data_IF_989967944160
#
_entry.id   IF_989967944160
#
_cell.length_a   1.000
_cell.length_b   1.000
_cell.length_c   1.000
_cell.angle_alpha   90.00
_cell.angle_beta   90.00
_cell.angle_gamma   90.00
#
_symmetry.space_group_name_H-M   'P 1'
#
loop_
_entity.id
_entity.type
_entity.pdbx_description
1 polymer ?
#
# COMPACT_ATOMS: atom_id res chain seq x y z
N UNK A 1 3.03 7.42 -17.82
CA UNK A 1 1.85 6.94 -16.64
C UNK A 1 2.00 5.23 -15.97
N UNK A 2 2.72 4.57 -16.41
CA UNK A 2 2.68 3.15 -15.74
C UNK A 2 4.00 3.39 -15.31
N UNK A 3 4.86 4.25 -15.01
CA UNK A 3 6.06 4.21 -14.28
C UNK A 3 6.03 5.19 -12.92
N UNK A 4 4.62 6.05 -13.00
CA UNK A 4 4.50 7.27 -11.41
C UNK A 4 4.13 6.27 -10.38
N UNK A 5 5.00 7.22 -9.39
CA UNK A 5 5.22 6.65 -8.38
C UNK A 5 2.87 6.52 -7.09
N UNK A 6 2.63 5.45 -6.64
CA UNK A 6 1.75 5.94 -6.27
C UNK A 6 1.36 6.21 -4.68
N UNK A 7 -0.04 6.89 -4.22
CA UNK A 7 -0.23 7.60 -3.13
C UNK A 7 -1.42 6.98 -2.96
N UNK A 8 -1.41 6.10 -1.60
CA UNK A 8 -2.38 5.04 -0.95
C UNK A 8 -3.43 6.26 -0.05
N UNK A 9 -4.26 6.21 -0.28
CA UNK A 9 -5.56 6.34 0.32
C UNK A 9 -6.49 5.67 1.40
N UNK A 10 -6.31 5.70 2.77
CA UNK A 10 -6.79 4.71 3.38
C UNK A 10 -7.82 4.80 4.24
N UNK A 11 -9.30 4.64 3.77
CA UNK A 11 -10.53 5.58 4.38
C UNK A 11 -10.67 4.57 5.53
N UNK A 12 -10.69 4.20 7.09
CA UNK A 12 -10.90 3.48 7.75
C UNK A 12 -12.54 3.55 7.91
N UNK A 13 -12.93 2.60 7.59
CA UNK A 13 -14.82 2.11 8.36
C UNK A 13 -14.83 2.24 10.03
N UNK A 14 -15.57 2.51 10.40
CA UNK A 14 -15.95 2.33 11.98
C UNK A 14 -15.10 1.59 12.78
N UNK A 15 -15.32 0.34 11.83
CA UNK A 15 -14.10 -0.26 12.78
C UNK A 15 -12.78 -0.19 12.72
N UNK A 16 -12.53 0.62 11.88
CA UNK A 16 -10.50 0.96 11.77
C UNK A 16 -10.51 0.06 11.20
N UNK A 17 -10.63 -0.39 10.04
CA UNK A 17 -10.43 -1.19 8.44
C UNK A 17 -11.18 -0.76 7.56
N UNK A 18 -10.04 -1.11 6.74
CA UNK A 18 -10.21 -1.22 5.06
C UNK A 18 -9.33 -2.24 4.31
N UNK A 19 -10.43 -2.42 2.65
CA UNK A 19 -9.84 -3.17 2.29
C UNK A 19 -10.18 -2.37 0.78
N UNK A 20 -8.90 -2.78 0.01
CA UNK A 20 -9.10 -2.46 -2.01
C UNK A 20 -8.17 -3.06 -2.44
N UNK A 21 -8.33 -3.31 -3.63
CA UNK A 21 -7.12 -3.59 -4.84
C UNK A 21 -6.95 -3.06 -5.92
N UNK A 22 -5.61 -2.94 -6.21
CA UNK A 22 -4.95 -2.52 -7.44
C UNK A 22 -4.60 -3.48 -8.59
N UNK A 23 -4.91 -3.23 -10.24
CA UNK A 23 -4.53 -4.35 -10.92
C UNK A 23 -3.82 -3.39 -12.00
N UNK A 24 -2.69 -3.62 -12.35
CA UNK A 24 -1.66 -2.72 -13.03
C UNK A 24 -1.32 -3.96 -14.25
N UNK A 25 -1.40 -3.27 -15.74
CA UNK A 25 -1.27 -4.36 -16.86
C UNK A 25 0.01 -2.97 -17.76
N UNK A 26 -0.26 -3.59 -18.94
CA UNK A 26 0.57 -2.34 -20.09
C UNK A 26 -0.48 -1.75 -20.14
N UNK A 27 -1.85 -1.53 -20.18
CA UNK A 27 -2.60 -0.23 -19.98
C UNK A 27 -3.15 -0.44 -21.43
N UNK A 28 -2.78 -1.30 -22.55
CA UNK A 28 -3.07 -1.08 -23.99
C UNK A 28 -3.18 -2.23 -24.59
N UNK A 29 -2.54 -3.69 -23.97
CA UNK A 29 -2.61 -4.61 -25.00
C UNK A 29 -3.40 -6.19 -24.15
N UNK A 30 -3.72 -6.75 -25.25
CA UNK A 30 -4.41 -8.17 -24.41
C UNK A 30 -3.28 -9.15 -23.85
N UNK A 31 -1.76 -8.47 -23.60
CA UNK A 31 -0.68 -9.50 -22.84
C UNK A 31 -1.58 -10.53 -20.74
N UNK A 32 -2.50 -9.13 -20.52
CA UNK A 32 -3.10 -9.69 -19.32
C UNK A 32 -4.18 -10.74 -19.89
N UNK A 33 -4.66 -11.05 -20.49
CA UNK A 33 -5.34 -12.06 -20.87
C UNK A 33 -4.57 -13.39 -21.83
N UNK A 34 -3.83 -12.96 -22.58
CA UNK A 34 -3.07 -14.04 -23.07
C UNK A 34 -1.96 -14.91 -22.30
N UNK A 35 -1.44 -14.09 -21.96
CA UNK A 35 0.61 -14.09 -21.03
C UNK A 35 -0.01 -14.07 -19.84
N UNK A 36 -0.58 -13.43 -19.38
CA UNK A 36 -1.01 -13.12 -17.78
C UNK A 36 -0.38 -12.35 -17.43
N UNK A 37 0.36 -10.91 -18.42
CA UNK A 37 1.26 -9.68 -17.87
C UNK A 37 0.25 -9.08 -16.76
N UNK A 38 -0.30 -8.99 -15.82
CA UNK A 38 -1.14 -8.09 -15.10
C UNK A 38 -0.27 -8.33 -13.37
N UNK A 39 -0.59 -7.31 -12.69
CA UNK A 39 0.06 -7.43 -11.20
C UNK A 39 -1.82 -7.12 -10.53
N UNK A 40 -2.04 -7.90 -9.67
CA UNK A 40 -3.36 -7.69 -8.74
C UNK A 40 -3.02 -8.14 -7.50
N UNK A 41 -3.43 -6.64 -6.69
CA UNK A 41 -2.63 -6.56 -5.37
C UNK A 41 -3.66 -6.67 -4.43
N UNK A 42 -3.62 -7.08 -3.25
CA UNK A 42 -4.64 -6.53 -2.24
C UNK A 42 -4.22 -5.78 -1.02
N UNK A 43 -4.69 -4.60 -0.92
CA UNK A 43 -4.58 -4.06 0.80
C UNK A 43 -5.62 -4.18 1.48
N UNK A 44 -5.09 -4.15 2.55
CA UNK A 44 -6.13 -4.58 3.83
C UNK A 44 -5.34 -3.65 4.93
N UNK A 45 -5.81 -3.11 5.53
CA UNK A 45 -6.26 -2.46 6.78
C UNK A 45 -6.56 -3.26 7.78
N UNK A 46 -6.24 -3.47 9.10
CA UNK A 46 -6.87 -4.21 10.17
C UNK A 46 -6.03 -4.23 11.34
N UNK A 47 -6.35 -3.73 12.73
CA UNK A 47 -5.45 -3.55 13.63
C UNK A 47 -4.37 -3.29 13.59
N UNK A 48 -4.20 -1.81 12.85
CA UNK A 48 -3.14 -0.73 13.18
C UNK A 48 -1.76 -1.31 11.93
N UNK A 49 -2.06 -2.50 10.95
CA UNK A 49 -1.12 -3.22 9.91
C UNK A 49 -1.85 -3.03 8.77
N UNK A 50 -1.20 -2.31 7.76
CA UNK A 50 -1.55 -1.83 6.26
C UNK A 50 -0.78 -2.91 5.67
N UNK A 51 -1.67 -4.18 4.70
CA UNK A 51 -0.79 -4.90 4.04
C UNK A 51 -0.54 -4.80 2.82
N UNK A 52 0.00 -4.90 2.14
CA UNK A 52 -0.25 -5.40 0.39
C UNK A 52 0.44 -6.54 0.17
N UNK A 53 -0.33 -7.20 -0.29
CA UNK A 53 -0.56 -8.77 -1.09
C UNK A 53 -0.56 -9.25 -2.16
N UNK A 54 -0.04 -10.20 -2.76
CA UNK A 54 -0.78 -11.33 -4.01
C UNK A 54 -2.40 -11.38 -4.04
N UNK A 55 -2.81 -10.97 -4.79
CA UNK A 55 -4.89 -11.18 -5.18
C UNK A 55 -4.51 -12.04 -6.11
N UNK A 56 -3.88 -12.44 -7.08
CA UNK A 56 -3.56 -13.36 -7.88
C UNK A 56 -2.81 -13.46 -8.01
N UNK A 57 -2.20 -14.74 -7.55
CA UNK A 57 -0.58 -15.82 -8.21
C UNK A 57 -0.58 -15.70 -9.58
N UNK A 58 -1.38 -15.82 -10.52
CA UNK A 58 -1.27 -16.06 -12.12
C UNK A 58 -0.94 -15.37 -12.61
N UNK A 59 -0.89 -13.71 -12.52
CA UNK A 59 -0.37 -12.78 -12.74
C UNK A 59 1.05 -12.33 -12.55
N UNK A 60 1.68 -12.03 -13.92
CA UNK A 60 3.37 -12.04 -13.35
C UNK A 60 3.20 -10.27 -14.38
N UNK A 61 4.02 -9.23 -13.89
CA UNK A 61 4.00 -8.31 -14.53
C UNK A 61 4.84 -6.87 -13.93
N UNK A 62 6.59 -7.11 -14.36
CA UNK A 62 7.53 -6.59 -14.13
C UNK A 62 7.01 -4.98 -13.99
N UNK A 63 7.38 -4.26 -12.38
CA UNK A 63 7.03 -2.90 -12.10
C UNK A 63 8.13 -2.59 -11.64
N UNK A 64 8.82 -1.51 -11.74
CA UNK A 64 9.16 -0.93 -10.96
C UNK A 64 8.70 0.79 -9.70
N UNK A 65 7.67 0.82 -10.37
CA UNK A 65 6.18 1.60 -9.21
C UNK A 65 6.77 1.38 -8.13
N UNK A 66 6.47 2.41 -7.31
CA UNK A 66 6.27 2.68 -5.94
C UNK A 66 5.49 2.89 -5.51
N UNK A 67 5.20 2.73 -4.06
CA UNK A 67 4.27 3.29 -3.23
C UNK A 67 5.33 4.67 -2.15
N UNK A 68 5.02 5.74 -2.63
CA UNK A 68 5.90 6.77 -1.90
C UNK A 68 4.79 7.43 -0.96
N UNK A 69 3.48 7.79 -0.79
CA UNK A 69 2.65 8.30 0.15
C UNK A 69 1.66 7.26 0.23
N UNK A 70 1.46 7.46 1.75
CA UNK A 70 0.12 6.76 2.12
C UNK A 70 -0.62 7.87 3.31
N UNK A 71 -1.59 8.09 3.04
CA UNK A 71 -2.84 8.47 3.91
C UNK A 71 -3.62 8.39 4.68
N UNK A 72 -3.56 7.93 5.95
CA UNK A 72 -4.88 6.77 6.53
C UNK A 72 -5.66 8.10 7.63
N UNK A 73 -6.94 7.97 7.22
CA UNK A 73 -8.10 9.01 7.29
C UNK A 73 -8.87 8.33 8.34
N UNK A 74 -9.13 8.55 9.44
CA UNK A 74 -10.19 8.03 10.72
C UNK A 74 -9.64 7.31 11.57
N UNK A 75 -8.04 7.77 12.00
CA UNK A 75 -7.36 6.93 12.45
C UNK A 75 -7.47 7.51 13.75
N UNK A 76 -8.00 7.07 14.74
CA UNK A 76 -8.56 7.87 16.02
C UNK A 76 -7.77 8.65 17.30
N UNK A 77 -6.21 7.80 17.34
CA UNK A 77 -5.73 7.87 18.27
C UNK A 77 -4.07 8.19 17.50
N UNK A 78 -3.23 8.86 17.57
CA UNK A 78 -2.08 9.12 17.57
C UNK A 78 -0.85 8.09 17.40
N UNK A 79 -0.83 7.72 16.28
CA UNK A 79 0.48 6.63 16.53
C UNK A 79 1.63 7.30 17.35
N UNK A 80 2.84 6.65 18.21
CA UNK A 80 3.58 6.18 18.89
C UNK A 80 4.87 6.19 18.01
N UNK A 81 4.14 5.41 16.78
CA UNK A 81 5.84 4.53 15.85
C UNK A 81 5.11 4.27 14.64
N UNK A 82 5.54 4.25 13.43
CA UNK A 82 5.09 3.56 12.19
C UNK A 82 6.59 2.98 11.68
N UNK A 83 6.55 1.66 11.37
CA UNK A 83 7.59 1.10 11.01
C UNK A 83 6.73 0.28 9.23
N UNK A 84 7.88 0.35 8.58
CA UNK A 84 7.80 -0.73 7.25
C UNK A 84 8.43 -2.12 7.36
N UNK A 85 7.90 -2.95 7.34
CA UNK A 85 8.37 -4.15 7.07
C UNK A 85 7.97 -5.00 5.61
N UNK A 86 9.25 -5.41 4.73
CA UNK A 86 9.47 -6.62 3.75
C UNK A 86 10.24 -7.66 3.75
N UNK A 87 9.47 -8.90 3.05
CA UNK A 87 9.92 -10.23 3.33
C UNK A 87 11.27 -10.14 3.33
N UNK A 88 12.39 -9.61 2.85
CA UNK A 88 14.01 -9.66 2.37
C UNK A 88 14.26 -8.64 2.76
N UNK A 89 13.49 -7.72 4.22
CA UNK A 89 14.20 -6.67 5.10
C UNK A 89 13.96 -6.31 6.27
N UNK A 90 15.12 -5.98 6.60
CA UNK A 90 15.03 -5.19 8.23
C UNK A 90 13.57 -4.00 8.33
N UNK A 91 12.90 -4.27 9.31
CA UNK A 91 12.13 -2.92 9.81
C UNK A 91 12.78 -1.78 9.51
N UNK A 92 12.16 -1.06 8.62
CA UNK A 92 12.52 0.67 8.90
C UNK A 92 11.35 1.34 9.44
N UNK A 93 12.25 2.21 10.38
CA UNK A 93 11.05 3.39 10.58
C UNK A 93 10.74 4.46 9.91
N UNK A 94 9.69 4.66 10.30
CA UNK A 94 8.63 5.67 8.94
C UNK A 94 8.64 6.93 9.35
N UNK A 95 8.77 8.29 9.04
CA UNK A 95 8.73 9.56 9.64
C UNK A 95 7.36 9.55 9.17
N UNK A 96 6.27 10.35 10.03
CA UNK A 96 4.67 10.51 9.98
C UNK A 96 4.71 11.92 10.40
N UNK A 97 3.80 12.38 9.85
CA UNK A 97 2.91 13.35 10.48
C UNK A 97 1.22 12.82 10.79
N UNK A 98 0.92 13.20 12.27
CA UNK A 98 -0.46 13.12 12.73
C UNK A 98 -1.39 14.62 12.84
N UNK A 99 -2.67 14.62 12.55
CA UNK A 99 -3.39 15.78 12.89
C UNK A 99 -4.60 15.10 13.25
N UNK A 100 -4.94 15.22 14.51
CA UNK A 100 -6.03 15.15 15.83
C UNK A 100 -7.39 15.57 15.19
N UNK A 101 -7.00 16.96 14.44
CA UNK A 101 -7.83 17.59 14.06
C UNK A 101 -8.88 16.84 13.02
N UNK A 102 -8.39 16.05 12.07
CA UNK A 102 -8.79 15.27 11.21
C UNK A 102 -8.95 14.40 11.35
N UNK A 103 -8.35 13.51 12.55
CA UNK A 103 -7.92 11.96 11.89
C UNK A 103 -7.25 11.51 11.59
N UNK A 104 -6.10 12.50 10.98
CA UNK A 104 -5.23 11.86 9.27
C UNK A 104 -3.86 12.07 10.06
N UNK A 105 -3.50 10.62 9.47
CA UNK A 105 -2.10 10.26 9.32
C UNK A 105 -1.19 10.21 7.94
N UNK A 106 -0.08 11.29 8.06
CA UNK A 106 0.62 10.62 6.33
C UNK A 106 1.89 10.31 6.87
N UNK A 107 2.52 9.21 5.76
CA UNK A 107 3.63 8.93 5.75
C UNK A 107 3.95 9.30 3.69
N UNK A 108 5.43 9.88 4.28
CA UNK A 108 5.84 10.46 3.15
C UNK A 108 7.75 9.70 2.50
N UNK A 109 7.59 9.95 1.56
CA UNK A 109 8.94 9.60 0.99
C UNK A 109 9.28 8.19 1.33
N UNK A 110 8.23 7.21 1.11
CA UNK A 110 8.22 5.83 0.97
C UNK A 110 8.83 5.48 -0.36
N UNK A 111 9.23 3.92 0.19
CA UNK A 111 9.66 3.94 -1.76
C UNK A 111 9.78 2.15 -1.70
N UNK A 112 8.02 1.57 -1.31
CA UNK A 112 7.53 0.37 -1.40
C UNK A 112 7.49 -0.05 -2.67
N UNK A 113 8.05 -1.23 -2.95
CA UNK A 113 7.29 -1.26 -4.24
C UNK A 113 6.04 -2.17 -4.68
N UNK A 114 5.31 -1.87 -5.53
CA UNK A 114 3.84 -2.08 -5.49
C UNK A 114 3.28 -3.65 -5.78
N UNK A 115 4.58 -4.16 -6.61
CA UNK A 115 4.72 -5.24 -6.97
C UNK A 115 5.05 -6.77 -5.56
N UNK A 116 5.35 -6.28 -4.95
CA UNK A 116 5.63 -6.67 -3.66
C UNK A 116 5.14 -7.22 -2.44
N UNK A 117 5.10 -8.10 -1.75
CA UNK A 117 4.80 -7.91 -0.33
C UNK A 117 5.40 -7.01 0.73
N UNK A 118 4.76 -6.25 1.49
CA UNK A 118 5.04 -5.29 2.01
C UNK A 118 3.90 -5.28 3.55
N UNK A 119 4.44 -4.63 4.69
CA UNK A 119 3.94 -4.09 5.51
C UNK A 119 3.81 -3.05 6.44
N UNK A 120 2.64 -1.89 6.81
CA UNK A 120 3.49 -1.01 7.37
C UNK A 120 2.06 -1.04 8.75
N UNK A 121 3.31 -1.05 9.83
CA UNK A 121 2.54 -1.06 10.93
C UNK A 121 2.77 0.52 11.92
N UNK A 122 1.57 0.50 12.31
CA UNK A 122 1.31 2.06 12.85
C UNK A 122 0.41 1.13 14.37
N UNK A 123 1.65 1.58 15.36
CA UNK A 123 2.22 1.49 17.01
C UNK A 123 1.36 2.38 17.75
#
# INVERSE_FOLDING_TARGET
>A
MADAPYGLRVALSTKGSAVGELYLDDGHSFQYLHQKQFLHRKFCFCSGVLSNSCADERGHYPSECVVEQIFVLGLKQQPSSVTTHSPDGKDQPVAFTYCAKTATLSLEKLSLNIGTDWEVHVK
#
